data_IF_596986234968
#
_entry.id   IF_596986234968
#
_cell.length_a   1.000
_cell.length_b   1.000
_cell.length_c   1.000
_cell.angle_alpha   90.00
_cell.angle_beta   90.00
_cell.angle_gamma   90.00
#
_symmetry.space_group_name_H-M   'P 1'
#
loop_
_entity.id
_entity.type
_entity.pdbx_description
1 polymer ?
#
# COMPACT_ATOMS: atom_id res chain seq x y z
N UNK A 1 4.81 15.04 -17.86
CA UNK A 1 4.69 13.72 -17.29
C UNK A 1 4.36 12.68 -17.54
N UNK A 2 4.59 11.44 -17.70
CA UNK A 2 4.27 9.99 -18.14
C UNK A 2 4.08 9.36 -16.73
N UNK A 3 2.83 9.30 -16.03
CA UNK A 3 2.43 8.70 -14.90
C UNK A 3 1.77 7.46 -15.75
N UNK A 4 1.90 6.45 -14.22
CA UNK A 4 1.69 5.06 -14.79
C UNK A 4 0.56 4.75 -14.04
N UNK A 5 -0.55 4.37 -14.09
CA UNK A 5 -1.32 3.46 -12.95
C UNK A 5 -1.06 2.12 -12.33
N UNK A 6 -0.52 1.84 -11.39
CA UNK A 6 -0.63 0.61 -10.67
C UNK A 6 -1.60 -0.01 -9.96
N UNK A 7 -2.11 -1.22 -10.11
CA UNK A 7 -2.84 -1.82 -9.48
C UNK A 7 -2.49 -2.79 -8.39
N UNK A 8 -2.73 -3.28 -7.38
CA UNK A 8 -2.44 -4.36 -6.33
C UNK A 8 -1.31 -3.95 -5.98
N UNK A 9 -1.09 -2.56 -5.35
CA UNK A 9 -0.26 -2.59 -4.38
C UNK A 9 0.39 -3.41 -3.52
N UNK A 10 -0.58 -3.69 -2.94
CA UNK A 10 -0.07 -5.24 -2.22
C UNK A 10 1.47 -6.36 -2.29
N UNK A 11 0.55 -6.33 -3.39
CA UNK A 11 1.84 -7.52 -4.19
C UNK A 11 3.27 -6.75 -4.58
N UNK A 12 3.45 -6.02 -4.94
CA UNK A 12 4.15 -4.54 -4.95
C UNK A 12 5.22 -4.42 -3.69
N UNK A 13 6.08 -4.84 -3.65
CA UNK A 13 7.18 -4.79 -2.08
C UNK A 13 7.39 -3.16 -1.61
N UNK A 14 7.70 -2.78 -3.07
CA UNK A 14 7.96 -1.05 -2.65
C UNK A 14 7.18 -0.22 -2.91
N UNK A 15 6.04 -0.42 -3.65
CA UNK A 15 5.09 0.19 -3.42
C UNK A 15 4.41 0.14 -2.04
N UNK A 16 3.82 -1.31 -1.98
CA UNK A 16 3.24 -1.44 -0.60
C UNK A 16 4.04 -0.80 0.88
N UNK A 17 5.54 -0.85 0.66
CA UNK A 17 5.97 0.07 1.53
C UNK A 17 5.98 1.33 1.56
N UNK A 18 5.92 1.63 0.43
CA UNK A 18 5.57 3.26 0.61
C UNK A 18 4.39 3.92 0.81
N UNK A 19 3.12 2.67 0.44
CA UNK A 19 2.09 3.04 1.14
C UNK A 19 1.88 3.33 2.66
N UNK A 20 2.90 2.08 3.13
CA UNK A 20 2.70 2.23 4.47
C UNK A 20 3.18 3.63 5.12
N UNK A 21 4.33 3.94 4.90
CA UNK A 21 5.27 4.94 5.01
C UNK A 21 4.39 6.48 4.95
N UNK A 22 3.54 6.45 4.11
CA UNK A 22 2.93 7.26 3.94
C UNK A 22 1.78 7.26 4.49
N UNK A 23 1.38 5.95 5.10
CA UNK A 23 -0.19 6.43 5.77
C UNK A 23 0.31 6.61 7.52
N UNK A 24 1.46 6.09 8.02
CA UNK A 24 1.99 6.24 9.18
C UNK A 24 3.14 7.99 9.34
N UNK A 25 3.37 8.24 8.42
CA UNK A 25 3.58 10.35 8.21
C UNK A 25 1.94 10.70 8.21
N UNK A 26 0.77 10.41 7.99
CA UNK A 26 -0.49 10.65 7.38
C UNK A 26 -1.08 10.66 8.55
N UNK A 27 -1.13 9.82 9.26
CA UNK A 27 -2.00 8.89 10.06
C UNK A 27 -1.82 8.51 11.60
N UNK A 28 -0.31 8.35 12.00
CA UNK A 28 0.62 7.90 12.62
C UNK A 28 -0.35 6.16 12.82
N UNK A 29 -0.66 5.62 11.36
CA UNK A 29 -1.25 4.49 11.36
C UNK A 29 -0.21 3.03 10.37
N UNK A 30 0.11 2.32 11.27
CA UNK A 30 1.15 1.53 10.32
C UNK A 30 -0.03 0.21 10.04
N UNK A 31 -0.05 -0.17 8.54
CA UNK A 31 -0.37 -1.29 7.70
C UNK A 31 0.18 -2.57 8.10
N UNK A 32 1.52 -2.65 8.89
CA UNK A 32 2.51 -3.35 8.26
C UNK A 32 1.91 -5.30 9.18
N UNK A 33 1.75 -4.68 10.17
CA UNK A 33 0.87 -5.74 11.15
C UNK A 33 -0.31 -6.85 10.59
N UNK A 34 -0.88 -5.81 10.34
CA UNK A 34 -1.86 -5.77 9.86
C UNK A 34 -2.23 -7.04 8.18
N UNK A 35 -1.51 -6.25 7.61
CA UNK A 35 -0.31 -7.28 6.11
C UNK A 35 0.15 -8.51 6.78
N UNK A 36 1.22 -8.33 7.44
CA UNK A 36 1.66 -9.41 7.82
C UNK A 36 0.86 -10.97 8.79
N UNK A 37 -0.63 -10.33 9.27
CA UNK A 37 -0.94 -11.04 9.78
C UNK A 37 -2.33 -11.67 8.72
N UNK A 38 -2.38 -11.35 7.59
CA UNK A 38 -2.87 -11.71 6.51
C UNK A 38 -4.12 -11.23 6.25
N UNK A 39 -4.44 -10.05 7.00
CA UNK A 39 -5.72 -9.73 7.37
C UNK A 39 -6.31 -8.58 6.06
N UNK A 40 -4.77 -8.18 5.26
CA UNK A 40 -5.28 -7.64 4.18
C UNK A 40 -5.87 -8.57 2.66
N UNK A 41 -6.89 -8.67 2.94
CA UNK A 41 -7.41 -9.15 1.54
C UNK A 41 -7.70 -8.48 0.06
N UNK A 42 -8.50 -9.05 -0.91
CA UNK A 42 -8.86 -8.97 -1.92
C UNK A 42 -10.13 -7.79 -2.02
N UNK A 43 -10.15 -7.67 -0.59
CA UNK A 43 -12.08 -6.75 -0.56
C UNK A 43 -11.16 -5.13 -0.45
N UNK A 44 -9.48 -4.96 -0.44
CA UNK A 44 -9.41 -3.51 -0.47
C UNK A 44 -7.87 -3.46 -1.26
N UNK A 45 -8.29 -3.41 -2.77
CA UNK A 45 -7.35 -2.93 -3.52
C UNK A 45 -7.03 -1.41 -3.98
N UNK A 46 -5.69 -1.30 -3.42
CA UNK A 46 -4.75 0.14 -3.79
C UNK A 46 -4.32 0.16 -5.15
N UNK A 47 -4.84 1.38 -5.40
CA UNK A 47 -3.87 1.91 -7.03
C UNK A 47 -3.00 3.47 -6.49
N UNK A 48 -1.81 2.90 -7.58
CA UNK A 48 -0.73 4.25 -7.52
C UNK A 48 -0.53 4.66 -8.60
N UNK A 49 -0.10 6.30 -8.44
CA UNK A 49 0.10 6.63 -9.91
C UNK A 49 1.88 6.69 -9.35
N UNK A 50 2.97 6.63 -10.29
CA UNK A 50 4.39 6.16 -10.30
C UNK A 50 4.69 6.79 -11.70
#
# INVERSE_FOLDING_TARGET
MNYQLVKQVRENSPLRKSFIDLAVKTFDLSFEEWYQQGYWTDAYIPYAFV
#
